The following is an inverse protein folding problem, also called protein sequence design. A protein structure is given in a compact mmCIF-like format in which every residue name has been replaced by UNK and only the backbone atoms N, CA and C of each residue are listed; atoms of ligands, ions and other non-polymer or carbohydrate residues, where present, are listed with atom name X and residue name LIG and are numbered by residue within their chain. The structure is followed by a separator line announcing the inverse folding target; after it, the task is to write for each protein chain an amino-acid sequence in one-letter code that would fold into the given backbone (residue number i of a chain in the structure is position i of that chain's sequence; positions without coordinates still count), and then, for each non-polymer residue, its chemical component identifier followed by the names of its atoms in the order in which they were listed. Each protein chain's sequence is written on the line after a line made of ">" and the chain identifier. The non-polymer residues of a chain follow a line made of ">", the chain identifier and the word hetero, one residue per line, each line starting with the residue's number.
data_IF_639314785325
#
_entry.id   IF_639314785325
#
_cell.length_a   1.000
_cell.length_b   1.000
_cell.length_c   1.000
_cell.angle_alpha   90.00
_cell.angle_beta   90.00
_cell.angle_gamma   90.00
#
_symmetry.space_group_name_H-M   'P 1'
#
loop_
_entity.id
_entity.type
_entity.pdbx_description
1 polymer ?
#
# COMPACT_ATOMS: atom_id res chain seq x y z
N UNK A 1 -16.26 29.11 8.05
CA UNK A 1 -16.23 27.84 8.07
C UNK A 1 -15.11 27.56 6.84
N UNK A 2 -14.13 26.62 7.34
CA UNK A 2 -12.50 26.48 6.61
C UNK A 2 -13.05 24.90 5.75
N UNK A 3 -13.90 25.15 4.61
CA UNK A 3 -13.30 24.00 3.40
C UNK A 3 -12.21 24.06 3.35
N UNK A 4 -11.57 22.97 2.95
CA UNK A 4 -11.33 21.90 2.75
C UNK A 4 -9.96 21.10 2.36
N UNK A 5 -9.87 20.96 3.56
CA UNK A 5 -8.39 19.60 3.75
C UNK A 5 -8.46 19.00 2.79
N UNK A 6 -9.72 17.69 2.25
CA UNK A 6 -10.55 16.74 1.02
C UNK A 6 -9.78 17.88 -0.12
N UNK A 7 -10.78 18.74 -0.35
CA UNK A 7 -10.76 19.87 -1.63
C UNK A 7 -9.34 20.02 -2.11
N UNK A 8 -8.21 20.28 -0.74
CA UNK A 8 -6.94 20.87 -1.11
C UNK A 8 -5.94 19.44 -1.60
N UNK A 9 -6.43 18.37 -0.55
CA UNK A 9 -5.77 17.82 -1.30
C UNK A 9 -6.26 16.90 -2.90
N UNK A 10 -7.38 16.93 -3.47
CA UNK A 10 -7.50 16.35 -4.40
C UNK A 10 -7.12 17.52 -5.80
N UNK A 11 -6.85 18.86 -5.35
CA UNK A 11 -6.26 19.75 -6.18
C UNK A 11 -5.22 19.52 -6.12
N UNK A 12 -4.25 19.50 -4.91
CA UNK A 12 -2.57 19.33 -4.84
C UNK A 12 -2.61 18.06 -5.75
N UNK A 13 -3.02 16.93 -5.29
CA UNK A 13 -2.93 15.45 -6.67
C UNK A 13 -3.37 16.04 -8.12
N UNK A 14 -4.50 16.45 -8.41
CA UNK A 14 -4.36 16.60 -10.06
C UNK A 14 -3.06 18.02 -10.31
N UNK A 15 -2.89 19.04 -9.90
CA UNK A 15 -1.46 19.62 -10.08
C UNK A 15 -0.81 18.93 -10.04
N UNK A 16 -0.21 18.03 -9.20
CA UNK A 16 0.85 17.25 -9.24
C UNK A 16 0.93 16.32 -10.58
N UNK A 17 -0.46 15.87 -10.72
CA UNK A 17 -0.13 14.84 -11.98
C UNK A 17 -0.41 15.41 -13.30
N UNK A 18 -0.51 16.48 -13.48
CA UNK A 18 -0.97 17.57 -14.36
C UNK A 18 0.47 17.98 -14.85
N UNK A 19 1.53 17.96 -14.05
CA UNK A 19 2.66 18.52 -14.13
C UNK A 19 3.99 17.74 -14.53
N UNK A 20 3.75 16.24 -14.06
CA UNK A 20 4.81 15.64 -13.94
C UNK A 20 3.95 14.26 -14.61
N UNK A 21 4.95 14.36 -15.81
CA UNK A 21 4.38 13.23 -17.01
C UNK A 21 4.80 11.76 -16.40
N UNK A 22 5.88 12.05 -15.88
CA UNK A 22 6.75 10.27 -15.11
C UNK A 22 5.28 9.82 -13.87
N UNK A 23 5.17 10.37 -12.70
CA UNK A 23 4.46 9.87 -12.30
C UNK A 23 2.75 9.61 -13.27
N UNK A 24 2.43 9.89 -14.33
CA UNK A 24 1.20 9.35 -14.35
C UNK A 24 2.09 7.47 -15.43
N UNK A 25 2.98 7.76 -16.05
CA UNK A 25 3.64 5.98 -16.21
C UNK A 25 3.78 5.36 -14.81
N UNK A 26 4.29 5.60 -13.98
CA UNK A 26 3.99 5.12 -12.75
C UNK A 26 3.04 4.52 -11.56
N UNK A 27 1.91 5.40 -12.30
CA UNK A 27 -0.12 5.04 -11.89
C UNK A 27 -0.25 3.73 -12.74
N UNK A 28 0.50 4.30 -14.18
CA UNK A 28 -0.55 3.17 -14.99
C UNK A 28 0.26 1.91 -15.20
N UNK A 29 1.61 2.16 -14.59
CA UNK A 29 2.53 0.68 -14.23
C UNK A 29 1.84 0.19 -12.98
N UNK A 30 1.58 0.66 -11.76
CA UNK A 30 0.57 0.09 -10.75
C UNK A 30 -0.57 -0.36 -11.08
N UNK A 31 -1.53 0.34 -11.82
CA UNK A 31 -2.82 0.14 -11.96
C UNK A 31 -2.45 -1.18 -12.71
N UNK A 32 -1.94 -1.17 -14.11
CA UNK A 32 -1.72 -2.55 -14.68
C UNK A 32 -1.10 -4.15 -13.93
N UNK A 33 -0.23 -3.34 -12.93
CA UNK A 33 0.24 -4.58 -11.96
C UNK A 33 -1.06 -4.92 -11.25
N UNK A 34 -1.57 -4.16 -10.60
CA UNK A 34 -2.92 -4.12 -9.48
C UNK A 34 -4.14 -5.40 -10.36
N UNK A 35 -4.36 -4.69 -11.61
CA UNK A 35 -5.30 -5.75 -12.68
C UNK A 35 -4.69 -6.82 -12.67
N UNK A 36 -3.33 -6.98 -13.01
CA UNK A 36 -2.54 -8.18 -13.68
C UNK A 36 -2.77 -9.07 -12.71
N UNK A 37 -2.71 -8.83 -11.41
CA UNK A 37 -2.58 -9.51 -10.05
C UNK A 37 -3.64 -9.95 -9.29
N UNK A 38 -4.88 -9.23 -9.81
CA UNK A 38 -5.82 -9.56 -9.26
C UNK A 38 -7.28 -10.09 -9.96
N UNK A 39 -6.90 -9.40 -11.37
CA UNK A 39 -8.33 -9.54 -11.66
C UNK A 39 -8.26 -10.44 -13.90
N UNK A 40 -6.69 -10.56 -13.72
CA UNK A 40 -6.46 -11.36 -14.96
C UNK A 40 -6.43 -12.46 -14.96
N UNK A 41 -6.87 -13.55 -15.82
CA UNK A 41 -6.43 -14.71 -15.57
C UNK A 41 -5.04 -14.99 -16.55
N UNK A 42 -4.22 -13.97 -16.97
CA UNK A 42 -3.28 -13.98 -17.59
C UNK A 42 -1.98 -14.98 -16.94
N UNK A 43 -1.73 -14.51 -15.71
CA UNK A 43 -0.66 -14.94 -15.19
C UNK A 43 -1.03 -16.57 -13.87
N UNK A 44 0.14 -16.56 -13.82
CA UNK A 44 0.22 -17.27 -12.34
C UNK A 44 -0.63 -17.12 -11.16
N UNK A 45 -1.89 -17.88 -11.00
CA UNK A 45 -2.69 -18.05 -10.14
C UNK A 45 -4.19 -17.96 -10.33
N UNK A 46 -5.14 -17.97 -9.53
CA UNK A 46 -6.47 -17.81 -9.84
C UNK A 46 -6.88 -16.65 -9.50
N UNK A 47 -7.54 -16.02 -10.29
CA UNK A 47 -8.44 -14.31 -10.21
C UNK A 47 -8.59 -14.13 -8.96
N UNK A 48 -8.70 -12.83 -8.30
CA UNK A 48 -9.25 -12.65 -6.56
C UNK A 48 -10.76 -13.43 -6.73
N UNK A 49 -11.53 -12.93 -7.83
CA UNK A 49 -13.03 -13.44 -7.86
C UNK A 49 -12.77 -15.05 -8.01
N UNK A 50 -12.25 -16.27 -7.98
CA UNK A 50 -12.04 -17.49 -7.90
C UNK A 50 -11.87 -18.36 -7.16
N UNK A 51 -11.14 -16.88 -5.78
CA UNK A 51 -10.90 -17.76 -4.61
C UNK A 51 -11.83 -18.26 -3.96
N UNK A 52 -11.30 -19.36 -2.95
CA UNK A 52 -12.09 -20.08 -2.12
C UNK A 52 -12.69 -19.16 -0.86
N UNK A 53 -13.67 -19.09 -0.59
CA UNK A 53 -14.25 -18.30 0.37
C UNK A 53 -13.22 -18.67 2.10
N UNK A 54 -12.92 -19.88 2.10
CA UNK A 54 -11.97 -19.81 3.19
C UNK A 54 -10.26 -19.22 3.02
N UNK A 55 -10.04 -18.78 1.91
CA UNK A 55 -9.15 -17.66 1.43
C UNK A 55 -8.99 -16.28 1.82
N UNK A 56 -10.26 -15.99 1.57
CA UNK A 56 -10.59 -14.35 1.82
C UNK A 56 -11.13 -14.32 3.24
N UNK A 57 -11.48 -15.29 3.96
CA UNK A 57 -11.32 -15.14 5.60
C UNK A 57 -10.50 -15.13 5.93
N UNK A 58 -9.25 -15.84 5.59
CA UNK A 58 -8.04 -16.01 6.48
C UNK A 58 -7.00 -14.96 5.96
N UNK A 59 -7.67 -14.36 4.60
CA UNK A 59 -7.10 -12.63 4.33
C UNK A 59 -7.55 -12.05 5.16
N UNK A 60 -8.81 -12.00 5.64
CA UNK A 60 -9.07 -11.29 6.66
C UNK A 60 -8.88 -11.01 7.88
N UNK A 61 -8.58 -12.51 8.34
CA UNK A 61 -8.50 -12.22 9.47
C UNK A 61 -7.00 -12.09 9.93
N UNK A 62 -6.01 -12.30 8.91
CA UNK A 62 -4.36 -11.73 9.05
C UNK A 62 -4.92 -10.24 9.05
N UNK A 63 -5.58 -9.47 7.98
CA UNK A 63 -5.68 -8.26 8.08
C UNK A 63 -6.23 -7.54 8.93
N UNK A 64 -6.93 -8.30 9.96
CA UNK A 64 -6.97 -8.06 11.56
C UNK A 64 -6.67 -7.31 12.77
N UNK A 65 -5.50 -8.49 12.69
CA UNK A 65 -4.30 -9.22 13.15
C UNK A 65 -3.10 -8.29 13.14
N UNK A 66 -2.90 -7.51 11.47
CA UNK A 66 -2.04 -6.36 11.35
C UNK A 66 -1.90 -5.96 12.21
N UNK A 67 -0.68 -5.43 13.32
CA UNK A 67 -0.06 -4.36 13.77
C UNK A 67 -1.20 -3.95 15.58
N UNK A 68 -1.37 -3.07 14.77
CA UNK A 68 -2.84 -2.32 15.82
C UNK A 68 -4.57 -2.06 15.53
N UNK A 69 -4.25 -2.72 14.07
CA UNK A 69 -5.64 -2.25 13.94
C UNK A 69 -6.94 -3.23 14.26
N UNK A 70 -6.69 -4.16 14.78
CA UNK A 70 -7.99 -4.51 15.83
C UNK A 70 -7.90 -3.42 17.06
N UNK A 71 -6.73 -3.86 17.79
CA UNK A 71 -6.84 -2.71 19.28
C UNK A 71 -7.43 -0.73 18.29
N UNK A 72 -7.12 -0.74 17.33
CA UNK A 72 -8.00 0.76 16.53
C UNK A 72 -9.50 0.68 16.57
N UNK A 73 -9.63 -0.56 15.86
CA UNK A 73 -11.23 -1.45 16.06
C UNK A 73 -11.73 -1.55 17.30
N UNK A 74 -11.04 -1.79 18.22
CA UNK A 74 -11.56 -1.84 19.80
C UNK A 74 -12.02 -3.42 19.36
N UNK A 75 -11.60 -4.24 19.34
CA UNK A 75 -12.68 -5.38 19.04
C UNK A 75 -12.27 -6.37 20.19
N UNK A 76 -13.40 -6.98 20.48
CA UNK A 76 -13.22 -7.73 22.18
C UNK A 76 -12.38 -9.25 21.94
N UNK A 77 -12.20 -9.59 20.51
CA UNK A 77 -10.73 -10.87 20.34
C UNK A 77 -9.88 -10.22 18.75
N UNK A 78 -9.17 -11.58 19.07
CA UNK A 78 -8.35 -11.43 18.10
C UNK A 78 -7.99 -13.00 17.18
N UNK A 79 -8.51 -13.22 15.60
CA UNK A 79 -8.98 -13.92 14.91
C UNK A 79 -7.81 -14.71 15.67
N UNK A 80 -7.93 -15.86 15.83
CA UNK A 80 -6.88 -17.36 15.85
C UNK A 80 -6.38 -17.69 14.66
N UNK A 81 -5.23 -17.23 14.06
CA UNK A 81 -4.20 -17.85 12.68
C UNK A 81 -2.53 -18.50 12.99
N UNK A 82 -2.49 -19.14 12.03
CA UNK A 82 -1.27 -20.05 12.03
C UNK A 82 -0.24 -18.88 12.36
N UNK A 83 0.60 -18.97 13.45
CA UNK A 83 1.73 -18.01 13.42
C UNK A 83 2.85 -17.41 12.36
N UNK A 84 3.21 -18.35 11.76
CA UNK A 84 4.81 -18.08 10.22
C UNK A 84 3.62 -17.42 9.81
N UNK A 85 2.14 -17.23 9.59
CA UNK A 85 1.33 -16.46 8.35
C UNK A 85 1.00 -15.20 8.70
N UNK A 86 0.62 -15.42 9.77
CA UNK A 86 0.62 -13.48 10.63
C UNK A 86 2.20 -13.41 10.73
N UNK A 87 2.98 -13.69 11.15
CA UNK A 87 4.26 -13.10 10.92
C UNK A 87 4.83 -12.99 9.34
N UNK A 88 4.67 -13.72 8.24
CA UNK A 88 4.69 -13.54 7.51
C UNK A 88 3.82 -12.21 6.35
N UNK A 89 2.98 -12.29 6.84
CA UNK A 89 2.16 -11.20 6.67
C UNK A 89 2.54 -9.93 6.90
N UNK A 90 2.81 -9.57 8.56
CA UNK A 90 2.89 -8.46 8.94
C UNK A 90 4.68 -8.29 8.22
N UNK A 91 5.28 -9.07 8.28
CA UNK A 91 6.48 -8.51 7.44
C UNK A 91 6.55 -8.16 6.45
N UNK A 92 5.59 -9.19 5.57
CA UNK A 92 5.52 -8.07 3.87
C UNK A 92 4.88 -6.51 3.94
N UNK A 93 3.66 -6.37 5.22
CA UNK A 93 3.10 -5.60 4.88
C UNK A 93 4.04 -4.53 5.88
N UNK A 94 4.51 -4.22 6.36
CA UNK A 94 5.71 -3.66 6.99
C UNK A 94 6.56 -3.22 6.19
N UNK A 95 6.91 -4.23 5.29
CA UNK A 95 7.90 -3.99 4.12
C UNK A 95 7.38 -3.36 3.01
N UNK A 96 6.49 -2.91 3.09
CA UNK A 96 5.29 -2.06 1.56
C UNK A 96 5.26 -0.97 2.50
N UNK A 97 4.99 -0.87 3.56
CA UNK A 97 4.76 0.58 4.56
C UNK A 97 6.28 1.14 4.51
N UNK A 98 7.27 0.78 4.16
CA UNK A 98 8.62 1.13 3.93
C UNK A 98 8.93 2.22 2.74
N UNK A 99 8.24 1.70 1.70
CA UNK A 99 8.00 2.30 0.56
C UNK A 99 7.46 3.61 0.50
N UNK A 100 6.19 3.25 1.59
CA UNK A 100 5.08 5.00 1.26
C UNK A 100 6.07 6.10 1.46
N UNK A 101 6.92 5.92 2.34
CA UNK A 101 8.20 7.05 3.37
C UNK A 101 8.56 7.67 1.62
N UNK A 102 8.94 6.67 0.90
CA UNK A 102 9.86 7.25 -0.49
C UNK A 102 9.18 7.47 -0.79
N UNK A 103 7.48 7.55 -1.37
CA UNK A 103 6.70 7.89 -2.09
C UNK A 103 5.70 9.24 -1.77
N UNK A 104 5.95 9.46 -0.13
CA UNK A 104 5.90 10.35 0.61
C UNK A 104 6.91 12.12 0.39
N UNK A 105 7.99 11.20 -0.11
CA UNK A 105 9.17 12.22 0.13
C UNK A 105 9.72 13.37 -1.29
N UNK A 106 9.04 14.45 -1.53
CA UNK A 106 8.76 14.95 -3.16
C UNK A 106 9.82 16.18 -2.72
N UNK A 107 11.04 16.17 -1.79
CA UNK A 107 12.04 16.97 -1.40
C UNK A 107 12.51 17.72 -2.68
N UNK A 108 12.53 18.37 -3.58
CA UNK A 108 13.62 19.07 -4.83
C UNK A 108 15.24 18.68 -4.02
N UNK A 109 15.50 19.25 -2.70
CA UNK A 109 16.91 19.68 -2.27
C UNK A 109 16.89 18.04 -0.79
N UNK A 110 17.69 17.10 -1.55
CA UNK A 110 17.69 15.91 -0.41
C UNK A 110 19.01 16.35 0.19
N UNK A 111 18.87 16.29 1.06
CA UNK A 111 20.29 16.55 2.15
C UNK A 111 21.32 14.97 2.00
N UNK A 112 22.17 15.48 1.66
CA UNK A 112 23.23 13.95 1.45
C UNK A 112 23.33 13.43 3.06
N UNK A 113 22.48 12.84 3.29
CA UNK A 113 22.75 11.88 4.61
C UNK A 113 23.81 11.19 4.84
N UNK A 114 24.16 10.38 3.68
CA UNK A 114 25.54 10.15 3.88
C UNK A 114 26.26 10.32 2.93
N UNK A 115 27.32 10.86 3.40
CA UNK A 115 28.55 11.82 3.26
C UNK A 115 29.63 11.51 1.82
N UNK A 116 29.49 10.29 2.50
CA UNK A 116 30.18 9.17 1.66
C UNK A 116 30.13 8.72 0.43
N UNK A 117 28.55 8.91 -0.21
CA UNK A 117 28.26 8.30 -1.31
C UNK A 117 27.62 9.62 -2.05
N UNK A 118 27.83 9.70 -3.23
CA UNK A 118 27.79 10.96 -4.30
C UNK A 118 25.94 11.30 -4.06
N UNK A 119 25.71 12.22 -3.90
CA UNK A 119 24.33 13.04 -4.03
C UNK A 119 23.85 12.33 -5.23
N UNK A 120 22.26 12.10 -5.53
CA UNK A 120 21.81 11.89 -6.51
C UNK A 120 20.60 12.38 -6.59
#
# INVERSE_FOLDING_TARGET
>A
IKSGGWELFVSTLQFNLANDPKRWAAIAIWVTYMYVVFLSDWFFGLPATALEERTWIEVRDLSINFFLVSPILQLPFAPIVHPMMEGTFNLLLSWAALFAGFLSDDRKNKPNIFPMLPAV
#
